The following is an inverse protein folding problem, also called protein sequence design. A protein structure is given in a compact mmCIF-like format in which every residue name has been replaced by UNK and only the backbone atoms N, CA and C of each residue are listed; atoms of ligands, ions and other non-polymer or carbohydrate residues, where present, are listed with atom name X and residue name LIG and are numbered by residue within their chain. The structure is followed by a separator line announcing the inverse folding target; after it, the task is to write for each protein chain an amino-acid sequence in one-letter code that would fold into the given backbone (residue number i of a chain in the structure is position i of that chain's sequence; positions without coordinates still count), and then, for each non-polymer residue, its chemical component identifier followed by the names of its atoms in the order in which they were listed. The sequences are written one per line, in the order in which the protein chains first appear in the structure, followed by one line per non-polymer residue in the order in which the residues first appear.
data_IF_542466263149
#
_entry.id   IF_542466263149
#
_cell.length_a   1.000
_cell.length_b   1.000
_cell.length_c   1.000
_cell.angle_alpha   90.00
_cell.angle_beta   90.00
_cell.angle_gamma   90.00
#
_symmetry.space_group_name_H-M   'P 1'
#
loop_
_entity.id
_entity.type
_entity.pdbx_description
1 polymer ?
#
# COMPACT_ATOMS: atom_id res chain seq x y z
N UNK A 1 0.74 6.33 39.69
CA UNK A 1 1.15 5.41 38.19
C UNK A 1 -0.61 4.60 37.82
N UNK A 2 -1.22 4.66 38.90
CA UNK A 2 -2.41 3.80 38.16
C UNK A 2 -3.13 4.02 36.97
N UNK A 3 -3.68 5.32 37.17
CA UNK A 3 -4.17 6.47 36.33
C UNK A 3 -3.66 6.27 34.91
N UNK A 4 -2.03 6.35 34.81
CA UNK A 4 -1.19 6.64 33.63
C UNK A 4 -1.64 4.99 33.03
N UNK A 5 -1.37 4.01 33.51
CA UNK A 5 -2.10 2.77 33.24
C UNK A 5 -2.85 2.59 32.39
N UNK A 6 -4.15 2.91 32.89
CA UNK A 6 -5.32 2.67 32.23
C UNK A 6 -5.55 3.84 31.42
N UNK A 7 -4.52 4.76 30.76
CA UNK A 7 -4.99 6.10 29.82
C UNK A 7 -4.22 4.83 28.82
N UNK A 8 -3.31 4.56 28.89
CA UNK A 8 -2.29 3.76 27.99
C UNK A 8 -3.38 2.85 27.40
N UNK A 9 -3.76 1.93 27.82
CA UNK A 9 -5.21 0.66 27.47
C UNK A 9 -6.10 0.90 27.15
N UNK A 10 -7.01 2.19 27.56
CA UNK A 10 -7.38 3.03 26.50
C UNK A 10 -7.37 3.56 25.38
N UNK A 11 -6.37 3.72 25.32
CA UNK A 11 -5.86 4.43 23.73
C UNK A 11 -5.67 3.53 22.76
N UNK A 12 -5.03 1.81 23.56
CA UNK A 12 -4.83 0.95 22.70
C UNK A 12 -6.19 0.13 22.46
N UNK A 13 -7.30 0.41 23.43
CA UNK A 13 -8.31 -0.33 23.06
C UNK A 13 -9.15 0.40 21.94
N UNK A 14 -9.02 1.84 21.80
CA UNK A 14 -9.70 2.90 21.11
C UNK A 14 -9.16 2.45 19.48
N UNK A 15 -7.63 2.81 19.80
CA UNK A 15 -7.18 2.03 18.20
C UNK A 15 -7.65 0.96 17.49
N UNK A 16 -7.50 -0.40 18.55
CA UNK A 16 -8.00 -1.65 18.29
C UNK A 16 -9.39 -2.02 17.49
N UNK A 17 -10.60 -1.02 18.05
CA UNK A 17 -11.47 -0.72 18.22
C UNK A 17 -12.33 0.18 16.58
N UNK A 18 -11.29 1.01 16.52
CA UNK A 18 -11.05 2.09 15.02
C UNK A 18 -10.72 0.75 14.11
N UNK A 19 -9.57 -0.08 14.22
CA UNK A 19 -9.46 -0.57 13.03
C UNK A 19 -10.38 -1.73 12.89
N UNK A 20 -11.03 -2.26 13.98
CA UNK A 20 -11.60 -3.35 13.66
C UNK A 20 -13.01 -2.87 13.23
N UNK A 21 -13.24 -1.67 13.07
CA UNK A 21 -14.45 -0.62 12.45
C UNK A 21 -14.10 -0.60 10.81
N UNK A 22 -12.42 -0.10 10.96
CA UNK A 22 -12.42 0.22 9.04
C UNK A 22 -12.52 -1.44 8.97
N UNK A 23 -12.18 -2.11 9.21
CA UNK A 23 -12.23 -3.49 8.38
C UNK A 23 -13.21 -4.18 8.09
N UNK A 24 -13.93 -3.74 9.28
CA UNK A 24 -15.68 -4.06 9.33
C UNK A 24 -16.29 -2.92 7.85
N UNK A 25 -15.64 -2.17 7.78
CA UNK A 25 -16.10 -1.38 6.38
C UNK A 25 -15.29 -1.86 5.70
N UNK A 26 -14.90 -2.09 4.82
CA UNK A 26 -13.81 -2.81 4.01
C UNK A 26 -14.69 -3.93 3.74
N UNK A 27 -14.82 -4.80 4.25
CA UNK A 27 -15.63 -6.11 3.94
C UNK A 27 -17.00 -5.67 3.35
N UNK A 28 -17.76 -4.67 4.07
CA UNK A 28 -19.10 -4.08 3.66
C UNK A 28 -18.97 -3.67 2.33
N UNK A 29 -17.47 -2.47 1.81
CA UNK A 29 -17.81 -2.17 0.27
C UNK A 29 -17.73 -3.35 -0.38
N UNK A 30 -16.92 -4.32 0.09
CA UNK A 30 -16.22 -5.79 -0.96
C UNK A 30 -18.06 -6.66 -1.07
N UNK A 31 -18.68 -6.83 -0.19
CA UNK A 31 -20.11 -6.98 -0.41
C UNK A 31 -20.81 -6.16 -1.01
N UNK A 32 -21.34 -5.28 -0.75
CA UNK A 32 -21.52 -4.22 -1.71
C UNK A 32 -21.33 -3.71 -3.01
N UNK A 33 -19.99 -4.54 -3.41
CA UNK A 33 -19.54 -4.50 -4.88
C UNK A 33 -20.22 -5.81 -5.58
N UNK A 34 -20.38 -6.48 -4.58
CA UNK A 34 -20.78 -8.18 -5.40
C UNK A 34 -22.15 -7.98 -5.82
N UNK A 35 -23.20 -7.21 -4.69
CA UNK A 35 -24.26 -6.47 -5.23
C UNK A 35 -25.15 -5.79 -6.30
N UNK A 36 -24.29 -4.82 -5.74
CA UNK A 36 -24.45 -3.18 -6.15
C UNK A 36 -23.55 -2.60 -7.00
N UNK A 37 -22.75 -3.49 -7.29
CA UNK A 37 -21.09 -2.91 -8.28
C UNK A 37 -21.82 -1.89 -9.46
N UNK A 38 -22.63 -2.82 -10.28
CA UNK A 38 -23.19 -2.33 -11.86
C UNK A 38 -24.35 -1.26 -11.05
N UNK A 39 -24.51 -0.86 -10.25
CA UNK A 39 -25.34 0.17 -9.46
C UNK A 39 -24.83 1.62 -9.87
N UNK A 40 -25.66 2.25 -11.31
CA UNK A 40 -25.17 3.46 -11.33
C UNK A 40 -26.34 4.70 -11.64
N UNK A 41 -25.46 5.63 -11.28
CA UNK A 41 -26.25 6.86 -10.70
C UNK A 41 -25.60 7.94 -11.03
N UNK A 42 -25.68 9.09 -12.24
CA UNK A 42 -25.40 10.34 -12.51
C UNK A 42 -24.08 9.96 -13.50
N UNK A 43 -24.02 9.02 -14.28
CA UNK A 43 -22.96 8.13 -15.08
C UNK A 43 -21.12 8.45 -13.71
N UNK A 44 -21.95 7.42 -12.94
CA UNK A 44 -20.87 6.77 -11.61
C UNK A 44 -21.51 5.60 -11.21
N UNK A 45 -20.61 4.52 -10.78
CA UNK A 45 -20.91 3.68 -10.59
C UNK A 45 -20.10 3.43 -8.88
N UNK A 46 -21.25 3.77 -8.44
CA UNK A 46 -20.97 3.96 -6.88
C UNK A 46 -20.28 3.26 -6.00
N UNK A 47 -20.23 2.08 -5.93
CA UNK A 47 -19.88 0.73 -5.20
C UNK A 47 -19.24 -0.20 -6.68
N UNK A 48 -18.63 0.20 -7.49
CA UNK A 48 -17.42 -0.53 -8.01
C UNK A 48 -16.02 -0.80 -7.81
N UNK A 49 -15.50 -1.53 -7.14
CA UNK A 49 -14.18 -1.44 -6.31
C UNK A 49 -13.23 -0.94 -7.71
N UNK A 50 -13.34 -1.36 -8.91
CA UNK A 50 -12.29 -1.76 -10.06
C UNK A 50 -12.74 -0.04 -10.67
N UNK A 51 -13.28 0.77 -10.24
CA UNK A 51 -13.68 1.88 -10.80
C UNK A 51 -13.21 2.77 -10.20
N UNK A 52 -13.02 4.24 -10.86
CA UNK A 52 -12.31 5.80 -9.86
C UNK A 52 -13.64 6.36 -9.86
N UNK A 53 -13.43 7.01 -8.79
CA UNK A 53 -14.25 8.20 -8.24
C UNK A 53 -15.73 8.24 -8.30
N UNK A 54 -15.62 6.66 -6.94
CA UNK A 54 -16.61 6.69 -6.35
C UNK A 54 -16.87 6.42 -4.92
N UNK A 55 -17.38 5.74 -4.30
CA UNK A 55 -17.01 5.76 -2.65
C UNK A 55 -16.03 4.89 -2.37
N UNK A 56 -15.63 3.82 -3.01
CA UNK A 56 -14.44 2.49 -2.79
C UNK A 56 -12.98 3.37 -2.73
N UNK A 57 -13.34 4.66 -3.91
CA UNK A 57 -11.78 5.47 -4.23
C UNK A 57 -11.69 6.65 -3.18
N UNK A 58 -12.94 7.01 -2.50
CA UNK A 58 -13.04 8.31 -1.36
C UNK A 58 -12.30 7.26 -0.04
N UNK A 59 -13.00 5.69 0.26
CA UNK A 59 -12.66 5.43 1.21
C UNK A 59 -10.38 5.00 1.38
N UNK A 60 -10.12 4.07 0.23
CA UNK A 60 -8.79 4.26 -0.08
C UNK A 60 -8.24 5.36 0.42
N UNK A 61 -8.59 6.73 -0.29
CA UNK A 61 -7.64 8.07 -0.43
C UNK A 61 -7.77 8.32 1.31
N UNK A 62 -8.73 8.60 2.00
CA UNK A 62 -8.73 8.30 3.37
C UNK A 62 -7.71 7.45 4.47
N UNK A 63 -7.94 6.01 3.58
CA UNK A 63 -6.88 5.77 4.69
C UNK A 63 -5.56 5.78 4.05
N UNK A 64 -5.09 5.77 3.14
CA UNK A 64 -3.79 6.06 2.38
C UNK A 64 -3.86 7.91 3.49
N UNK A 65 -4.65 8.79 3.27
CA UNK A 65 -4.59 9.99 4.05
C UNK A 65 -4.40 9.79 5.70
N UNK A 66 -4.70 8.84 6.39
CA UNK A 66 -4.35 8.56 7.52
C UNK A 66 -3.23 8.14 7.44
N UNK A 67 -2.77 7.15 6.96
CA UNK A 67 -1.22 6.66 7.05
C UNK A 67 -0.15 7.60 6.85
N UNK A 68 -0.44 9.11 6.15
CA UNK A 68 0.20 10.07 6.31
C UNK A 68 0.11 10.91 7.57
N UNK A 69 -1.13 10.90 8.24
CA UNK A 69 -1.30 11.94 9.25
C UNK A 69 -1.03 11.23 10.52
N UNK A 70 -1.10 9.72 10.68
CA UNK A 70 -0.05 8.63 11.35
C UNK A 70 1.26 8.97 11.67
N UNK A 71 1.82 9.48 10.08
CA UNK A 71 3.11 9.42 10.22
C UNK A 71 4.11 11.16 10.38
N UNK A 72 2.85 12.27 10.28
CA UNK A 72 2.79 13.09 10.72
C UNK A 72 3.26 13.33 12.73
N UNK A 73 1.87 12.43 13.50
CA UNK A 73 1.85 12.09 14.96
C UNK A 73 3.34 11.74 15.28
N UNK A 74 3.85 10.47 14.54
CA UNK A 74 4.65 9.99 15.02
C UNK A 74 6.35 10.70 14.87
N UNK A 75 6.68 11.65 13.71
CA UNK A 75 7.57 12.31 13.87
C UNK A 75 7.49 13.49 14.89
N UNK A 76 6.38 14.10 15.05
CA UNK A 76 6.40 15.24 16.35
C UNK A 76 6.44 14.47 17.40
N UNK A 77 5.92 13.15 17.74
CA UNK A 77 6.03 12.64 19.13
C UNK A 77 7.58 12.11 19.02
N UNK A 78 8.03 11.93 18.44
CA UNK A 78 9.90 11.42 18.50
C UNK A 78 10.67 12.42 18.65
N UNK A 79 10.05 13.28 17.83
CA UNK A 79 11.10 14.69 17.49
C UNK A 79 11.08 15.31 19.24
N UNK A 80 9.66 15.57 20.15
CA UNK A 80 9.40 15.72 21.42
C UNK A 80 10.21 14.84 22.47
N UNK A 81 10.29 13.72 21.63
CA UNK A 81 11.18 12.89 22.79
C UNK A 81 12.81 12.75 22.61
N UNK A 82 13.12 13.13 21.55
CA UNK A 82 14.67 13.86 21.49
C UNK A 82 15.00 14.84 21.71
N UNK A 83 14.07 15.93 21.70
CA UNK A 83 13.93 17.40 22.38
C UNK A 83 14.47 16.63 23.70
N UNK A 84 13.69 16.06 24.50
CA UNK A 84 13.90 15.93 25.88
C UNK A 84 15.32 15.64 26.30
N UNK A 85 15.79 14.61 25.18
CA UNK A 85 16.91 13.84 26.04
C UNK A 85 18.30 14.21 25.05
N UNK A 86 18.14 15.49 24.77
CA UNK A 86 19.28 16.27 23.68
C UNK A 86 19.79 15.85 22.97
N UNK A 87 19.23 15.24 22.14
CA UNK A 87 19.34 14.22 20.23
C UNK A 87 19.11 15.08 19.21
N UNK A 88 20.00 14.76 18.20
CA UNK A 88 19.33 15.29 17.17
C UNK A 88 18.37 14.70 16.43
N UNK A 89 17.73 16.00 15.84
CA UNK A 89 16.12 15.37 15.39
C UNK A 89 15.96 15.08 13.88
N UNK A 90 17.64 15.14 13.26
CA UNK A 90 17.82 14.25 12.16
C UNK A 90 16.99 12.67 11.55
N UNK A 91 16.81 12.18 12.81
CA UNK A 91 16.66 10.74 12.96
C UNK A 91 14.95 10.48 12.91
N UNK A 92 14.40 11.34 13.01
CA UNK A 92 12.71 11.53 12.55
C UNK A 92 12.41 11.95 11.28
N UNK A 93 13.20 11.93 10.35
CA UNK A 93 12.84 13.32 8.93
C UNK A 93 12.36 11.60 7.75
N UNK A 94 13.02 10.74 7.97
CA UNK A 94 11.77 9.65 7.33
C UNK A 94 10.63 9.34 7.44
N UNK A 95 9.89 9.93 8.44
CA UNK A 95 8.53 10.17 8.75
C UNK A 95 7.92 11.10 7.94
N UNK A 96 8.50 12.18 7.36
CA UNK A 96 8.46 13.48 6.17
C UNK A 96 8.26 12.49 5.00
N UNK A 97 9.01 11.78 4.55
CA UNK A 97 8.91 11.03 3.64
C UNK A 97 7.93 9.77 3.54
N UNK A 98 7.62 9.05 4.71
CA UNK A 98 6.31 8.37 4.52
C UNK A 98 5.03 9.24 4.50
N UNK A 99 4.90 10.32 4.78
CA UNK A 99 3.79 11.21 5.33
C UNK A 99 3.48 11.75 3.91
N UNK A 100 4.69 12.16 3.08
CA UNK A 100 4.89 12.62 1.74
C UNK A 100 4.27 11.51 0.41
N UNK A 101 4.65 10.52 0.94
CA UNK A 101 4.40 9.33 -0.11
C UNK A 101 3.10 9.19 0.14
N UNK A 102 2.57 8.86 1.41
CA UNK A 102 1.09 8.63 1.73
C UNK A 102 0.04 9.54 1.38
N UNK A 103 0.22 10.64 1.03
CA UNK A 103 -0.27 11.99 0.61
C UNK A 103 -0.06 11.72 -1.13
N UNK A 104 0.81 11.72 -1.35
CA UNK A 104 0.77 11.53 -2.87
C UNK A 104 -0.12 10.52 -3.58
N UNK A 105 0.06 9.54 -2.61
CA UNK A 105 -1.09 8.09 -3.49
C UNK A 105 -2.30 8.61 -2.34
N UNK A 106 -2.83 9.31 -1.68
CA UNK A 106 -3.93 9.01 -1.20
C UNK A 106 -4.71 10.65 -2.51
N UNK A 107 -3.83 11.52 -3.15
CA UNK A 107 -4.18 12.01 -4.01
C UNK A 107 -4.50 11.72 -5.30
N UNK A 108 -3.58 10.42 -5.57
CA UNK A 108 -3.10 9.89 -6.69
C UNK A 108 -4.95 9.15 -6.94
N UNK A 109 -5.39 8.45 -5.57
CA UNK A 109 -6.56 7.73 -5.44
C UNK A 109 -7.57 8.53 -5.96
N UNK A 110 -7.84 9.16 -5.43
CA UNK A 110 -8.92 10.57 -5.48
C UNK A 110 -9.09 10.62 -6.80
N UNK A 111 -7.81 11.42 -7.28
CA UNK A 111 -7.77 12.31 -8.97
C UNK A 111 -7.63 11.65 -9.81
N UNK A 112 -6.86 10.23 -9.45
CA UNK A 112 -6.41 9.18 -10.74
C UNK A 112 -5.57 9.72 -11.30
N UNK A 113 -4.53 10.55 -11.28
CA UNK A 113 -3.43 11.12 -11.86
C UNK A 113 -2.76 9.89 -12.55
N UNK A 114 -2.32 8.82 -12.06
CA UNK A 114 -0.96 7.99 -12.69
C UNK A 114 -2.09 7.28 -13.61
N UNK A 115 -3.23 7.66 -14.36
CA UNK A 115 -4.59 7.14 -15.27
C UNK A 115 -4.38 8.22 -15.96
N UNK A 116 -4.52 9.77 -15.57
CA UNK A 116 -4.50 10.97 -16.48
C UNK A 116 -3.40 11.61 -16.86
N UNK A 117 -1.96 11.37 -16.30
CA UNK A 117 -0.49 12.02 -16.47
C UNK A 117 -0.12 11.11 -17.64
N UNK A 118 -0.10 9.72 -17.41
CA UNK A 118 0.95 8.77 -18.19
C UNK A 118 0.28 8.04 -19.50
N UNK A 119 -0.80 8.03 -19.40
CA UNK A 119 -1.62 7.13 -19.87
C UNK A 119 -1.52 6.53 -21.42
N UNK A 120 -1.08 7.30 -22.26
CA UNK A 120 -1.57 8.07 -23.53
C UNK A 120 -0.43 7.82 -23.89
N UNK A 121 0.83 7.97 -23.87
CA UNK A 121 2.23 7.86 -23.81
C UNK A 121 2.65 6.23 -23.91
N UNK A 122 2.48 6.03 -22.52
CA UNK A 122 2.96 4.50 -22.41
C UNK A 122 2.36 3.97 -22.90
N UNK A 123 1.16 3.57 -23.11
CA UNK A 123 0.53 3.10 -23.63
C UNK A 123 0.96 2.57 -24.85
N UNK A 124 1.53 3.63 -26.04
CA UNK A 124 1.89 3.46 -26.98
C UNK A 124 3.63 2.94 -26.90
N UNK A 125 4.06 3.62 -26.35
CA UNK A 125 5.90 2.82 -25.65
C UNK A 125 5.20 0.80 -25.69
N UNK A 126 4.41 0.63 -24.89
CA UNK A 126 4.29 -0.67 -24.51
C UNK A 126 3.64 -1.22 -25.88
N UNK A 127 2.85 -0.71 -26.17
CA UNK A 127 2.14 -1.41 -27.06
C UNK A 127 3.21 -1.89 -28.57
N UNK A 128 4.04 -1.54 -28.99
CA UNK A 128 4.91 -0.97 -30.02
C UNK A 128 6.04 -1.74 -29.38
N UNK A 129 6.23 -2.46 -28.42
CA UNK A 129 6.84 -3.26 -27.42
C UNK A 129 6.32 -5.08 -27.93
N UNK A 130 6.98 -5.60 -29.14
CA UNK A 130 6.69 -6.65 -29.43
C UNK A 130 6.57 -7.93 -28.60
N UNK A 131 7.00 -7.24 -27.06
CA UNK A 131 7.25 -8.45 -26.14
C UNK A 131 6.27 -8.67 -25.05
N UNK A 132 6.26 -9.63 -24.04
CA UNK A 132 5.37 -9.67 -22.98
C UNK A 132 4.63 -8.13 -22.33
N UNK A 133 5.19 -7.56 -22.13
CA UNK A 133 5.33 -6.23 -21.60
C UNK A 133 4.03 -5.67 -22.06
N UNK A 134 3.64 -6.29 -23.41
CA UNK A 134 2.21 -5.49 -23.56
C UNK A 134 1.29 -6.05 -23.17
N UNK A 135 1.17 -7.00 -21.99
CA UNK A 135 0.31 -7.85 -20.99
C UNK A 135 0.31 -7.33 -19.76
N UNK A 136 1.28 -6.97 -19.33
CA UNK A 136 1.27 -6.30 -17.69
C UNK A 136 0.91 -4.76 -17.85
N UNK A 137 0.12 -4.98 -16.35
CA UNK A 137 -0.46 -3.35 -16.27
C UNK A 137 0.57 -2.53 -16.59
N UNK A 138 0.30 -1.34 -16.91
CA UNK A 138 1.51 -0.59 -17.79
C UNK A 138 1.95 0.37 -16.71
N UNK A 139 1.62 1.25 -15.76
CA UNK A 139 1.93 2.31 -14.79
C UNK A 139 3.05 1.07 -13.99
N UNK A 140 2.37 -0.03 -13.43
CA UNK A 140 3.56 -0.79 -12.96
C UNK A 140 5.06 -1.22 -13.42
N UNK A 141 4.78 -1.42 -14.98
CA UNK A 141 5.64 -1.64 -15.35
C UNK A 141 6.82 -0.06 -15.46
N UNK A 142 6.36 1.06 -15.54
CA UNK A 142 6.80 2.56 -15.55
C UNK A 142 7.33 2.41 -14.59
N UNK A 143 6.71 2.41 -13.15
CA UNK A 143 6.95 2.78 -11.53
C UNK A 143 7.73 2.01 -10.89
N UNK A 144 8.15 0.37 -11.78
CA UNK A 144 8.63 -1.35 -11.03
C UNK A 144 9.63 -0.44 -10.34
N UNK A 145 10.69 -0.07 -10.92
CA UNK A 145 12.17 0.77 -10.05
C UNK A 145 11.91 1.66 -8.92
N UNK A 146 10.92 2.49 -8.99
CA UNK A 146 10.41 3.48 -7.40
C UNK A 146 9.63 2.66 -6.58
N UNK A 147 8.54 1.73 -6.94
CA UNK A 147 7.98 1.08 -6.50
C UNK A 147 8.96 -0.18 -5.37
N UNK A 148 9.86 -0.81 -5.96
CA UNK A 148 10.69 -1.37 -5.60
C UNK A 148 11.75 -0.67 -4.12
N UNK A 149 11.95 0.29 -4.47
CA UNK A 149 13.03 1.59 -4.00
C UNK A 149 12.32 2.00 -2.76
N UNK A 150 11.06 2.38 -3.09
CA UNK A 150 9.56 2.62 -1.95
C UNK A 150 9.63 1.41 -0.95
N UNK A 151 9.58 -0.02 -1.54
CA UNK A 151 8.72 -0.85 -0.80
C UNK A 151 10.36 -0.96 0.09
N UNK A 152 11.49 -1.29 -0.21
CA UNK A 152 12.88 -1.28 0.21
C UNK A 152 12.87 -0.21 1.62
N UNK A 153 12.92 1.32 0.94
CA UNK A 153 12.66 1.97 2.24
C UNK A 153 11.38 1.69 2.79
N UNK A 154 10.48 1.27 2.48
CA UNK A 154 9.50 1.06 4.09
C UNK A 154 9.89 -0.14 5.08
N UNK A 155 10.33 -1.33 4.00
CA UNK A 155 10.77 -1.88 4.89
C UNK A 155 11.90 -2.35 5.69
N UNK A 156 13.26 -1.36 5.58
CA UNK A 156 14.01 -1.17 6.04
C UNK A 156 13.65 -0.37 7.53
N UNK A 157 12.86 0.83 7.11
CA UNK A 157 12.63 1.82 7.91
C UNK A 157 11.70 1.06 9.04
N UNK A 158 10.63 0.12 8.87
CA UNK A 158 9.47 -0.03 9.81
C UNK A 158 10.62 -1.50 10.81
N UNK A 159 11.56 -1.99 10.08
CA UNK A 159 12.34 -2.99 10.61
C UNK A 159 13.43 -2.58 11.50
N UNK A 160 13.77 -1.25 11.35
CA UNK A 160 14.35 -0.25 12.40
C UNK A 160 14.01 0.69 13.67
N UNK A 161 12.76 0.42 13.04
CA UNK A 161 11.63 1.49 14.23
C UNK A 161 10.82 0.95 14.98
N UNK A 162 10.64 -0.56 14.50
CA UNK A 162 9.30 -1.14 15.22
C UNK A 162 10.00 -2.22 15.69
N UNK A 163 11.34 -2.33 16.02
CA UNK A 163 12.38 -3.21 16.47
C UNK A 163 11.65 -3.51 18.11
N UNK A 164 11.76 -2.94 18.66
CA UNK A 164 11.15 -2.44 19.98
C UNK A 164 9.81 -3.26 20.48
N UNK A 165 9.03 -3.17 18.95
CA UNK A 165 7.97 -3.20 19.59
C UNK A 165 7.20 -4.36 18.85
N UNK A 166 6.87 -6.04 19.05
CA UNK A 166 6.11 -6.61 18.39
C UNK A 166 4.67 -6.17 17.61
N UNK A 167 3.84 -5.62 18.25
CA UNK A 167 2.81 -5.53 17.18
C UNK A 167 2.43 -4.66 15.90
N UNK A 168 3.17 -3.15 16.53
CA UNK A 168 3.63 -2.31 15.40
C UNK A 168 3.85 -3.14 14.20
N UNK A 169 5.31 -3.53 14.61
CA UNK A 169 5.72 -4.61 13.42
C UNK A 169 5.08 -5.69 12.89
N UNK A 170 4.53 -6.21 13.53
CA UNK A 170 3.44 -7.12 12.89
C UNK A 170 2.12 -6.86 11.69
N UNK A 171 1.86 -5.86 12.27
CA UNK A 171 0.90 -4.67 11.52
C UNK A 171 2.08 -4.30 10.56
N UNK A 172 2.96 -3.94 10.42
CA UNK A 172 3.26 -3.04 9.14
C UNK A 172 3.75 -4.11 8.10
N UNK A 173 4.52 -5.68 8.51
CA UNK A 173 4.91 -5.85 7.67
C UNK A 173 3.55 -6.82 7.12
N UNK A 174 2.89 -6.95 7.67
CA UNK A 174 1.21 -7.66 7.52
C UNK A 174 0.49 -6.78 6.43
N UNK A 175 0.94 -5.72 6.74
CA UNK A 175 0.14 -4.61 5.73
C UNK A 175 1.08 -4.41 4.24
N UNK A 176 2.23 -4.23 4.52
CA UNK A 176 3.42 -4.66 2.84
C UNK A 176 3.51 -5.54 2.52
N UNK A 177 2.92 -6.71 3.31
CA UNK A 177 2.75 -8.22 2.47
C UNK A 177 1.57 -8.20 2.14
N UNK A 178 0.51 -7.50 2.19
CA UNK A 178 -0.90 -7.30 1.56
C UNK A 178 -0.85 -6.24 0.45
N UNK A 179 0.08 -5.60 0.83
CA UNK A 179 0.13 -4.59 -0.62
C UNK A 179 1.21 -5.71 -2.02
N UNK A 180 2.21 -6.40 -1.86
CA UNK A 180 3.07 -7.02 -2.03
C UNK A 180 1.73 -8.43 -3.10
N UNK A 181 1.22 -8.46 -2.64
CA UNK A 181 0.39 -9.88 -3.13
C UNK A 181 -0.95 -8.60 -3.87
N UNK A 182 -1.39 -7.38 -3.88
CA UNK A 182 -2.59 -6.84 -4.49
C UNK A 182 -1.73 -6.39 -5.60
N UNK A 183 -0.35 -5.96 -5.74
CA UNK A 183 0.55 -5.30 -6.42
C UNK A 183 0.55 -6.87 -7.89
N UNK A 184 0.97 -8.03 -7.13
CA UNK A 184 1.00 -9.29 -7.77
C UNK A 184 -0.14 -10.02 -9.06
N UNK A 185 -1.45 -9.81 -7.75
CA UNK A 185 -2.37 -9.86 -8.56
C UNK A 185 -3.02 -9.00 -9.84
N UNK A 186 -2.79 -7.51 -9.57
CA UNK A 186 -2.59 -6.67 -10.43
C UNK A 186 -1.87 -6.85 -11.37
N UNK A 187 -0.58 -7.25 -11.28
CA UNK A 187 0.07 -7.87 -12.68
C UNK A 187 -0.18 -8.94 -13.39
N UNK A 188 -0.80 -9.65 -12.38
CA UNK A 188 -1.23 -11.03 -13.26
C UNK A 188 -3.03 -10.65 -13.54
N UNK A 189 -3.68 -9.62 -13.59
CA UNK A 189 -4.87 -9.51 -14.17
C UNK A 189 -5.04 -10.36 -15.66
N UNK A 190 -4.15 -9.88 -15.96
CA UNK A 190 -4.62 -10.10 -17.58
C UNK A 190 -4.99 -12.01 -17.35
N UNK A 191 -4.43 -12.71 -16.65
CA UNK A 191 -4.38 -13.91 -16.37
C UNK A 191 -6.16 -14.48 -15.92
N UNK A 192 -6.55 -13.45 -14.84
CA UNK A 192 -7.55 -13.77 -14.72
C UNK A 192 -9.05 -13.56 -15.74
N UNK A 193 -8.47 -12.51 -16.14
CA UNK A 193 -9.72 -12.16 -17.36
C UNK A 193 -10.27 -13.08 -18.76
N UNK A 194 -8.62 -13.97 -18.80
CA UNK A 194 -8.84 -14.83 -19.69
C UNK A 194 -9.07 -16.62 -19.27
N UNK A 195 -9.10 -16.43 -18.10
CA UNK A 195 -10.21 -17.45 -17.23
C UNK A 195 -11.52 -16.91 -17.38
N UNK A 196 -12.28 -15.66 -17.74
CA UNK A 196 -13.42 -15.33 -17.23
C UNK A 196 -14.09 -14.20 -16.24
N UNK A 197 -15.12 -14.28 -16.69
CA UNK A 197 -15.49 -12.77 -15.92
C UNK A 197 -15.57 -13.24 -14.60
N UNK A 198 -15.87 -14.36 -13.63
CA UNK A 198 -16.00 -14.90 -12.34
C UNK A 198 -14.93 -14.21 -11.88
N UNK A 199 -13.98 -15.29 -12.38
CA UNK A 199 -12.58 -15.06 -12.06
C UNK A 199 -11.81 -13.65 -11.81
N UNK A 200 -12.21 -13.09 -12.78
CA UNK A 200 -11.60 -11.07 -12.88
C UNK A 200 -12.25 -10.39 -11.23
N UNK A 201 -13.87 -11.13 -11.51
CA UNK A 201 -14.20 -10.04 -10.40
C UNK A 201 -13.46 -10.60 -9.19
N UNK A 202 -13.47 -11.58 -9.19
CA UNK A 202 -13.13 -12.37 -7.35
C UNK A 202 -11.41 -11.88 -7.62
N UNK A 203 -10.69 -11.45 -8.30
CA UNK A 203 -9.54 -11.49 -8.10
C UNK A 203 -9.48 -9.72 -8.01
N UNK A 204 -10.09 -8.58 -8.27
CA UNK A 204 -10.75 -7.49 -8.37
C UNK A 204 -10.81 -7.32 -6.73
N UNK A 205 -12.12 -8.02 -6.19
CA UNK A 205 -12.07 -7.99 -4.76
C UNK A 205 -11.34 -8.26 -3.62
N UNK A 206 -10.18 -9.17 -4.49
CA UNK A 206 -9.41 -9.31 -3.79
C UNK A 206 -8.40 -8.97 -3.55
N UNK A 207 -7.63 -8.24 -4.75
CA UNK A 207 -6.63 -7.08 -4.85
C UNK A 207 -7.38 -6.03 -4.11
N UNK A 208 -8.37 -5.23 -4.85
CA UNK A 208 -8.72 -3.76 -3.48
C UNK A 208 -8.89 -4.62 -1.95
N UNK A 209 -9.21 -5.49 -1.87
CA UNK A 209 -9.71 -5.60 0.15
C UNK A 209 -7.90 -5.87 0.45
N UNK A 210 -6.70 -6.41 -0.22
CA UNK A 210 -5.51 -5.97 0.04
C UNK A 210 -5.05 -4.92 0.34
N UNK A 211 -5.57 -4.14 -0.69
CA UNK A 211 -5.03 -2.76 -0.61
C UNK A 211 -5.30 -2.28 0.68
N UNK A 212 -6.76 -1.98 1.19
CA UNK A 212 -6.97 -1.14 1.98
C UNK A 212 -6.72 -1.87 2.90
N UNK A 213 -6.89 -3.07 3.04
CA UNK A 213 -6.25 -3.70 4.26
C UNK A 213 -5.13 -3.28 4.25
N UNK A 214 -3.89 -3.13 3.99
CA UNK A 214 -2.68 -2.98 3.71
C UNK A 214 -2.23 -1.67 4.42
N UNK A 215 -2.92 -0.55 4.01
CA UNK A 215 -3.33 0.58 4.17
C UNK A 215 -3.38 0.63 6.07
N UNK A 216 -4.65 0.48 5.80
CA UNK A 216 -4.72 -0.14 7.60
C UNK A 216 -4.29 -0.65 7.98
N UNK A 217 -3.06 -1.74 7.82
CA UNK A 217 -2.31 -2.19 8.83
C UNK A 217 -1.45 -1.08 9.52
N UNK A 218 -1.04 -0.85 7.89
CA UNK A 218 -0.13 0.57 8.30
C UNK A 218 -0.26 1.39 8.94
N UNK A 219 -1.53 2.40 8.51
CA UNK A 219 -2.03 3.27 9.72
C UNK A 219 -2.00 2.87 10.91
N UNK A 220 -2.64 1.74 11.29
CA UNK A 220 -2.32 1.17 12.98
C UNK A 220 -1.37 0.79 13.44
N UNK A 221 -0.06 0.33 12.43
CA UNK A 221 0.75 0.16 12.91
C UNK A 221 1.56 1.73 13.29
N UNK A 222 1.98 2.66 12.36
CA UNK A 222 2.58 3.60 12.94
C UNK A 222 1.54 4.51 14.32
N UNK A 223 0.25 4.51 14.25
CA UNK A 223 -0.50 5.29 15.19
C UNK A 223 -0.12 4.57 16.85
N UNK A 224 -0.05 3.14 16.55
CA UNK A 224 0.21 2.60 17.89
C UNK A 224 1.67 2.54 18.27
N UNK A 225 2.48 2.55 17.41
CA UNK A 225 4.11 2.95 17.62
C UNK A 225 4.28 4.48 18.06
N UNK A 226 3.76 5.48 17.67
CA UNK A 226 3.11 6.70 18.31
C UNK A 226 2.58 6.94 19.88
N UNK A 227 1.81 5.84 19.99
CA UNK A 227 1.18 5.84 21.17
C UNK A 227 2.75 5.14 22.01
N UNK A 228 3.01 4.47 21.71
CA UNK A 228 4.14 3.64 22.45
C UNK A 228 4.99 4.77 22.86
N UNK A 229 5.44 5.67 22.49
CA UNK A 229 6.55 6.76 22.12
C UNK A 229 5.98 8.09 23.33
N UNK A 230 5.16 8.19 22.97
CA UNK A 230 4.21 9.48 23.56
C UNK A 230 4.04 9.06 25.67
N UNK A 231 3.83 7.95 25.48
CA UNK A 231 3.26 7.69 27.16
C UNK A 231 4.73 6.55 27.25
N UNK A 232 6.03 6.70 26.68
CA UNK A 232 7.11 6.84 27.47
C UNK A 232 7.65 5.28 27.98
N UNK A 233 7.23 4.69 27.09
CA UNK A 233 7.92 3.22 26.83
C UNK A 233 9.23 3.20 26.74
N UNK A 234 10.46 3.66 27.49
CA UNK A 234 11.51 4.09 27.73
C UNK A 234 12.15 3.47 27.00
N UNK A 235 12.45 2.07 26.97
CA UNK A 235 12.79 1.15 26.44
C UNK A 235 12.82 0.70 24.96
N UNK A 236 11.78 1.34 24.34
CA UNK A 236 11.04 1.34 22.85
C UNK A 236 11.42 2.80 22.25
N UNK A 237 11.40 3.86 22.72
CA UNK A 237 12.00 4.99 21.98
C UNK A 237 13.54 4.82 22.00
N UNK A 238 14.14 4.70 22.86
CA UNK A 238 15.30 4.56 23.18
C UNK A 238 16.16 3.12 22.11
N UNK A 239 15.34 2.12 22.15
CA UNK A 239 15.71 1.06 21.30
C UNK A 239 15.68 1.51 19.77
N UNK A 240 14.57 2.18 19.09
CA UNK A 240 14.23 3.01 17.78
C UNK A 240 14.90 4.02 17.78
N UNK A 241 15.35 4.70 18.26
CA UNK A 241 16.51 5.87 18.36
C UNK A 241 17.83 5.77 18.70
N UNK A 242 18.64 4.77 18.72
CA UNK A 242 19.54 3.76 19.36
C UNK A 242 20.84 3.71 17.80
N UNK A 243 19.71 3.23 16.94
CA UNK A 243 19.98 2.91 15.90
C UNK A 243 21.05 3.75 14.79
N UNK A 244 22.71 4.01 14.21
CA UNK A 244 23.27 3.69 13.51
C UNK A 244 22.21 4.35 11.75
N UNK A 245 22.38 5.12 11.35
CA UNK A 245 21.48 5.29 9.91
C UNK A 245 21.17 4.39 9.37
N UNK A 246 19.73 4.86 8.66
CA UNK A 246 18.41 4.47 7.93
C UNK A 246 18.90 3.47 7.66
N UNK A 247 19.74 3.04 6.83
CA UNK A 247 19.80 1.90 5.63
C UNK A 247 20.53 0.79 5.72
N UNK A 248 21.82 1.11 6.82
CA UNK A 248 22.84 -0.27 6.72
C UNK A 248 22.38 -0.55 8.11
N UNK A 249 21.22 -1.26 8.50
CA UNK A 249 21.47 -1.84 9.86
C UNK A 249 21.39 -3.78 9.56
N UNK A 250 22.21 -4.42 10.27
CA UNK A 250 22.00 -5.95 10.23
C UNK A 250 20.25 -6.28 10.20
N UNK A 251 19.22 -5.24 10.49
CA UNK A 251 18.10 -5.71 11.63
C UNK A 251 16.92 -5.39 10.03
N UNK A 252 17.39 -4.28 9.33
CA UNK A 252 16.96 -4.23 7.84
C UNK A 252 17.31 -5.41 6.18
N UNK A 253 18.55 -5.91 6.84
CA UNK A 253 18.72 -6.46 5.73
C UNK A 253 18.00 -7.82 5.63
N UNK A 254 17.45 -8.28 6.66
CA UNK A 254 16.75 -9.90 6.19
C UNK A 254 15.07 -9.86 5.99
N UNK A 255 14.41 -8.62 6.43
CA UNK A 255 13.33 -8.11 5.52
C UNK A 255 13.47 -7.60 4.17
N UNK A 256 14.73 -6.80 3.62
CA UNK A 256 14.65 -5.89 2.63
C UNK A 256 15.33 -7.75 1.69
N UNK A 257 15.97 -8.48 1.95
CA UNK A 257 16.45 -9.40 0.88
C UNK A 257 14.88 -10.06 1.16
N UNK A 258 13.96 -10.51 1.83
CA UNK A 258 13.02 -11.28 1.65
C UNK A 258 11.91 -10.39 0.46
N UNK A 259 11.93 -9.15 0.52
CA UNK A 259 10.96 -8.62 0.50
C UNK A 259 11.24 -8.74 -1.34
N UNK A 260 12.90 -8.15 -1.57
CA UNK A 260 13.40 -8.17 -2.67
C UNK A 260 13.20 -9.43 -3.50
N UNK A 261 13.71 -10.63 -2.50
CA UNK A 261 12.91 -12.09 -3.41
C UNK A 261 11.68 -12.32 -3.52
N UNK A 262 10.92 -11.92 -2.66
CA UNK A 262 9.37 -11.93 -3.08
C UNK A 262 8.81 -11.01 -4.20
N UNK A 263 9.34 -9.87 -4.54
CA UNK A 263 9.32 -9.20 -6.01
C UNK A 263 9.84 -9.46 -6.76
N UNK A 264 10.99 -10.23 -7.01
CA UNK A 264 11.73 -10.94 -8.13
C UNK A 264 10.80 -11.99 -8.17
N UNK A 265 10.25 -13.28 -7.38
CA UNK A 265 9.67 -14.10 -7.82
C UNK A 265 8.14 -13.71 -8.35
N UNK A 266 7.32 -12.47 -7.85
CA UNK A 266 6.12 -12.34 -8.11
C UNK A 266 6.85 -11.48 -9.78
N UNK A 267 7.51 -10.68 -9.69
CA UNK A 267 7.83 -10.16 -11.16
C UNK A 267 7.99 -11.51 -12.29
N UNK A 268 8.72 -12.30 -11.63
CA UNK A 268 9.14 -13.37 -12.60
C UNK A 268 7.61 -14.36 -13.13
N UNK A 269 7.08 -14.32 -12.19
CA UNK A 269 6.02 -15.13 -11.86
C UNK A 269 5.03 -14.94 -13.18
N UNK A 270 4.24 -12.87 -13.10
CA UNK A 270 3.88 -12.26 -14.29
C UNK A 270 4.60 -12.68 -15.42
N UNK A 271 5.73 -11.90 -15.87
CA UNK A 271 6.46 -11.96 -16.82
C UNK A 271 6.20 -13.09 -17.48
N UNK A 272 6.10 -14.59 -16.99
CA UNK A 272 6.18 -15.87 -17.34
C UNK A 272 4.85 -15.71 -18.03
N UNK A 273 3.86 -15.59 -16.91
CA UNK A 273 2.32 -15.49 -17.55
C UNK A 273 1.82 -14.63 -18.64
N UNK A 274 2.93 -13.41 -18.69
CA UNK A 274 2.57 -12.35 -20.11
C UNK A 274 3.21 -13.35 -20.74
N UNK A 275 4.00 -14.12 -21.33
CA UNK A 275 5.23 -14.59 -22.14
C UNK A 275 4.13 -15.80 -22.89
N UNK A 276 3.11 -16.49 -21.79
CA UNK A 276 2.57 -17.45 -22.08
C UNK A 276 1.18 -17.41 -22.51
N UNK A 277 0.72 -16.16 -22.22
CA UNK A 277 -0.22 -14.90 -23.10
C UNK A 277 -0.44 -14.55 -24.48
N UNK A 278 1.48 -14.15 -24.54
CA UNK A 278 1.93 -14.25 -25.98
C UNK A 278 1.58 -14.91 -26.91
N UNK A 279 2.25 -16.72 -26.10
CA UNK A 279 2.24 -17.61 -27.05
C UNK A 279 1.12 -17.96 -27.65
N UNK A 280 -0.01 -18.08 -27.35
CA UNK A 280 -1.52 -18.60 -27.16
C UNK A 280 -2.01 -17.34 -27.89
N UNK A 281 -1.47 -16.09 -28.50
CA UNK A 281 -2.10 -15.36 -29.38
C UNK A 281 -3.52 -14.62 -28.70
N UNK A 282 -3.43 -14.80 -27.30
CA UNK A 282 -4.60 -14.08 -26.55
C UNK A 282 -4.64 -12.89 -26.74
N UNK A 283 -5.87 -12.17 -27.07
CA UNK A 283 -6.69 -11.27 -27.44
C UNK A 283 -5.50 -9.73 -26.42
N UNK A 284 -5.63 -8.86 -26.73
CA UNK A 284 -5.19 -7.37 -25.94
C UNK A 284 -6.19 -7.12 -25.41
N UNK A 285 -5.71 -6.84 -24.36
CA UNK A 285 -7.15 -5.84 -23.73
C UNK A 285 -7.55 -5.09 -24.20
N UNK A 286 -9.18 -4.89 -24.15
CA UNK A 286 -10.08 -4.25 -24.98
C UNK A 286 -9.41 -2.28 -24.86
N UNK A 287 -9.06 -2.01 -23.80
CA UNK A 287 -7.99 -0.77 -23.61
C UNK A 287 -7.09 -0.49 -24.62
N UNK A 288 -6.51 -1.11 -25.45
CA UNK A 288 -5.36 -1.08 -26.26
C UNK A 288 -6.01 -0.98 -27.52
N UNK A 289 -7.04 -1.34 -28.03
CA UNK A 289 -8.52 -1.25 -29.28
C UNK A 289 -8.81 0.49 -29.14
N UNK A 290 -9.32 0.85 -28.12
CA UNK A 290 -9.28 1.84 -27.97
C UNK A 290 -8.15 3.32 -28.22
N UNK A 291 -7.15 2.79 -27.80
CA UNK A 291 -6.04 3.66 -27.73
C UNK A 291 -5.17 3.97 -29.49
N UNK A 292 -5.76 2.83 -30.27
CA UNK A 292 -5.08 2.64 -31.47
C UNK A 292 -6.04 2.97 -32.39
N UNK A 293 -7.41 3.76 -31.80
CA UNK A 293 -8.19 4.56 -33.12
C UNK A 293 -9.44 3.37 -34.24
N UNK A 294 -8.72 2.29 -33.73
CA UNK A 294 -10.14 0.89 -34.52
C UNK A 294 -11.59 1.63 -33.61
N UNK A 295 -12.25 2.33 -34.13
CA UNK A 295 -13.59 2.78 -34.37
C UNK A 295 -14.36 1.82 -35.48
#
# INVERSE_FOLDING_TARGET
MMRQAQVHEEGRRALRRGLAAAVAATILLALVHLWLGDFEAGGVHWFHLDRERNLPTWFSGVAFLSIGLAALVAYTRELQWLERHERPARPCRPWLVVALIAFALSLDEVTVLHENLFWREFRRVTFESQGPLRFVTQWQALFAPLIVLLLLFFVSFFAQRFAASRPPRTMAYGGIGCWILALAFEGARGLFKLAGEPMYRAEVVAEEMLELWGALLIAAAIARYGLDIAWGESGVARQALSGRYFLAGRRSLLPAVVTALALISAGAGIYSAAREQQRRGAPLPHLFERALGSS
#
